data_IF_240769964130
#
_entry.id   IF_240769964130
#
_cell.length_a   1.000
_cell.length_b   1.000
_cell.length_c   1.000
_cell.angle_alpha   90.00
_cell.angle_beta   90.00
_cell.angle_gamma   90.00
#
_symmetry.space_group_name_H-M   'P 1'
#
loop_
_entity.id
_entity.type
_entity.pdbx_description
1 polymer ?
#
# COMPACT_ATOMS: atom_id res chain seq x y z
N UNK A 1 5.94 13.46 7.29
CA UNK A 1 3.79 14.17 6.44
C UNK A 1 4.08 15.48 6.63
N UNK A 2 4.02 16.40 5.22
CA UNK A 2 3.30 17.78 5.55
C UNK A 2 2.06 17.90 5.95
N UNK A 3 1.81 18.73 6.83
CA UNK A 3 0.55 19.14 7.22
C UNK A 3 0.42 20.48 7.22
N UNK A 4 -0.18 21.26 6.04
CA UNK A 4 -0.59 22.34 5.50
C UNK A 4 -1.57 22.90 6.78
N UNK A 5 -2.64 22.57 7.13
CA UNK A 5 -3.48 23.01 7.83
C UNK A 5 -3.52 22.46 9.22
N UNK A 6 -2.76 21.87 10.02
CA UNK A 6 -1.87 21.71 11.31
C UNK A 6 -2.80 19.52 10.90
N UNK A 7 -2.86 19.63 12.60
CA UNK A 7 -3.57 18.21 12.61
C UNK A 7 -4.04 18.32 14.28
N UNK A 8 -4.87 16.93 14.33
CA UNK A 8 -5.52 16.68 15.98
C UNK A 8 -4.99 15.45 16.14
N UNK A 9 -5.29 15.23 17.36
CA UNK A 9 -4.99 13.44 17.85
C UNK A 9 -6.24 13.65 18.85
N UNK A 10 -6.94 12.97 18.15
CA UNK A 10 -8.62 12.75 18.99
C UNK A 10 -8.89 11.32 19.99
N UNK A 11 -9.03 11.84 21.10
CA UNK A 11 -9.88 10.68 22.03
C UNK A 11 -11.15 11.23 22.31
N UNK A 12 -11.85 10.10 23.08
CA UNK A 12 -13.28 10.49 23.20
C UNK A 12 -13.74 9.41 24.36
N UNK A 13 -14.50 10.30 24.93
CA UNK A 13 -14.72 9.60 26.46
C UNK A 13 -16.74 9.39 26.11
N UNK A 14 -16.89 8.23 26.50
CA UNK A 14 -18.40 7.77 26.06
C UNK A 14 -18.73 7.25 27.67
N UNK A 15 -19.84 7.60 28.46
CA UNK A 15 -20.30 7.28 29.48
C UNK A 15 -21.72 6.81 29.64
N UNK A 16 -21.52 5.69 29.60
CA UNK A 16 -23.05 4.83 29.99
C UNK A 16 -23.53 5.02 31.05
N UNK A 17 -24.53 3.86 31.78
CA UNK A 17 -25.22 4.13 32.96
C UNK A 17 -24.47 3.34 34.24
N UNK A 18 -23.76 2.18 33.20
CA UNK A 18 -22.71 1.88 34.26
C UNK A 18 -21.40 1.50 34.53
N UNK A 19 -20.91 1.93 32.59
CA UNK A 19 -19.55 1.72 32.64
C UNK A 19 -19.42 2.87 31.76
N UNK A 20 -17.66 3.84 31.97
CA UNK A 20 -17.32 4.57 30.97
C UNK A 20 -16.13 3.65 30.01
N UNK A 21 -16.11 4.20 28.72
CA UNK A 21 -15.58 3.66 27.76
C UNK A 21 -14.45 5.17 27.45
N UNK A 22 -12.84 5.01 27.55
CA UNK A 22 -12.11 6.01 26.91
C UNK A 22 -11.75 5.31 25.03
N UNK A 23 -11.82 5.79 24.30
CA UNK A 23 -11.51 5.56 22.63
C UNK A 23 -10.41 6.47 22.46
N UNK A 24 -9.31 5.30 21.65
CA UNK A 24 -8.10 5.79 21.70
C UNK A 24 -7.16 6.61 22.84
N UNK A 25 -6.09 6.93 22.69
CA UNK A 25 -5.70 7.91 23.44
C UNK A 25 -4.72 9.10 22.59
N UNK A 26 -3.79 9.94 22.89
CA UNK A 26 -3.08 10.47 22.33
C UNK A 26 -1.59 10.53 21.65
N UNK A 27 -1.08 10.67 21.66
CA UNK A 27 0.54 11.12 20.98
C UNK A 27 1.17 11.58 22.38
N UNK A 28 2.10 10.46 22.99
CA UNK A 28 2.71 10.91 24.24
C UNK A 28 3.18 12.24 24.13
N UNK A 29 3.73 13.01 23.57
CA UNK A 29 4.03 14.26 22.81
C UNK A 29 3.30 15.55 23.82
N UNK A 30 1.88 15.56 23.74
CA UNK A 30 0.91 16.08 24.00
C UNK A 30 0.16 15.58 25.18
N UNK A 31 1.12 14.29 26.42
CA UNK A 31 0.49 14.25 27.27
C UNK A 31 -0.04 15.15 28.28
N UNK A 32 0.41 16.43 28.17
CA UNK A 32 0.09 17.27 29.92
C UNK A 32 -1.18 17.88 29.20
N UNK A 33 -0.97 18.03 27.92
CA UNK A 33 -2.57 18.69 27.55
C UNK A 33 -3.35 18.54 27.55
N UNK A 34 -3.14 16.76 27.14
CA UNK A 34 -4.34 15.51 27.12
C UNK A 34 -4.97 15.18 28.75
N UNK A 35 -4.06 15.03 29.46
CA UNK A 35 -4.56 14.42 30.61
C UNK A 35 -4.67 15.97 31.05
N UNK A 36 -4.61 17.13 30.93
CA UNK A 36 -5.35 18.30 31.64
C UNK A 36 -6.70 18.48 31.62
N UNK A 37 -7.13 18.00 29.74
CA UNK A 37 -8.61 17.63 29.14
C UNK A 37 -8.87 16.81 29.87
N UNK A 38 -8.81 15.33 29.99
CA UNK A 38 -9.32 14.36 30.70
C UNK A 38 -9.29 14.85 32.40
N UNK A 39 -8.61 15.98 32.83
CA UNK A 39 -8.94 16.12 34.04
C UNK A 39 -10.02 17.27 34.73
N UNK A 40 -10.24 17.67 33.46
CA UNK A 40 -11.75 18.61 33.30
C UNK A 40 -12.85 17.61 33.19
N UNK A 41 -12.98 16.73 32.43
CA UNK A 41 -13.78 15.84 32.04
C UNK A 41 -14.07 14.92 33.26
N UNK A 42 -13.73 15.02 34.57
CA UNK A 42 -13.51 14.28 35.51
C UNK A 42 -13.59 12.92 35.60
N UNK A 43 -12.94 12.35 34.60
CA UNK A 43 -12.94 10.53 34.07
C UNK A 43 -11.85 9.54 34.89
N UNK A 44 -10.82 10.48 35.77
CA UNK A 44 -9.96 9.58 36.25
C UNK A 44 -10.58 8.40 37.56
N UNK A 45 -10.11 7.56 37.92
CA UNK A 45 -10.94 6.04 38.52
C UNK A 45 -12.26 5.69 37.97
N UNK A 46 -12.74 5.99 37.19
CA UNK A 46 -13.96 6.15 36.20
C UNK A 46 -13.98 5.46 35.13
N UNK A 47 -12.66 5.00 34.14
CA UNK A 47 -12.64 4.65 33.09
C UNK A 47 -12.81 2.79 33.73
N UNK A 48 -13.78 2.55 33.06
CA UNK A 48 -13.46 1.33 32.66
C UNK A 48 -12.70 0.26 31.88
N UNK A 49 -13.46 0.97 30.50
CA UNK A 49 -12.84 0.08 29.16
C UNK A 49 -11.45 1.27 28.46
N UNK A 50 -10.49 0.71 27.87
CA UNK A 50 -10.25 1.92 27.01
C UNK A 50 -9.79 1.12 25.30
N UNK A 51 -10.38 1.25 25.15
CA UNK A 51 -11.01 0.77 23.34
C UNK A 51 -10.60 1.50 22.09
N UNK A 52 -8.88 0.36 21.78
CA UNK A 52 -8.52 0.98 20.57
C UNK A 52 -8.87 0.39 19.34
N UNK A 53 -9.34 1.35 18.79
CA UNK A 53 -9.53 1.13 17.45
C UNK A 53 -7.99 0.72 15.96
N UNK A 54 -7.23 1.25 16.59
CA UNK A 54 -5.83 1.27 15.72
C UNK A 54 -5.09 1.91 16.96
N UNK A 55 -3.38 1.39 16.77
CA UNK A 55 -2.64 1.32 17.82
C UNK A 55 -1.24 1.99 17.37
N UNK A 56 -1.23 2.88 16.48
CA UNK A 56 0.08 3.75 15.72
C UNK A 56 -0.22 4.69 17.25
N UNK A 57 1.47 5.00 17.32
CA UNK A 57 1.75 5.61 18.68
C UNK A 57 1.44 6.83 18.83
N UNK A 58 0.78 7.62 17.98
CA UNK A 58 0.45 9.14 17.53
C UNK A 58 -1.52 8.46 18.72
N UNK A 59 -2.17 7.06 18.23
CA UNK A 59 -3.62 7.05 19.08
C UNK A 59 -2.78 6.66 20.42
N UNK A 60 -1.82 5.45 20.39
CA UNK A 60 -1.53 4.70 21.54
C UNK A 60 -0.37 5.16 22.53
N UNK A 61 0.20 6.42 22.11
CA UNK A 61 1.10 6.83 22.95
C UNK A 61 1.31 6.98 24.44
N UNK A 62 0.04 7.42 24.78
CA UNK A 62 -0.21 8.17 26.28
C UNK A 62 -0.91 6.80 26.84
N UNK A 63 -1.07 5.69 26.31
CA UNK A 63 -1.73 4.49 26.54
C UNK A 63 -1.64 3.77 28.52
N UNK A 64 0.00 3.85 28.11
CA UNK A 64 0.76 3.54 29.55
C UNK A 64 0.39 4.52 30.54
N UNK A 65 0.59 5.80 30.72
CA UNK A 65 0.25 6.90 31.35
C UNK A 65 -1.74 6.92 31.57
N UNK A 66 -2.58 6.80 31.02
CA UNK A 66 -3.65 6.18 31.33
C UNK A 66 -4.30 5.31 32.09
N UNK A 67 -3.18 3.99 31.58
CA UNK A 67 -2.96 3.06 32.80
C UNK A 67 -2.95 2.68 34.25
N UNK A 68 -1.87 3.87 34.60
CA UNK A 68 -1.17 3.98 35.49
C UNK A 68 -2.16 4.72 36.62
N UNK A 69 -3.62 5.61 35.99
CA UNK A 69 -3.92 6.51 36.65
C UNK A 69 -5.56 5.36 36.60
N UNK A 70 -5.80 4.54 35.67
CA UNK A 70 -6.70 3.74 36.21
C UNK A 70 -6.16 2.00 35.89
N UNK A 71 -5.93 1.67 37.03
CA UNK A 71 -5.11 0.64 37.18
C UNK A 71 -5.96 -0.44 36.54
N UNK A 72 -7.36 -0.45 36.63
CA UNK A 72 -8.88 -1.61 37.00
C UNK A 72 -9.12 -1.39 35.21
N UNK A 73 -8.70 -0.53 34.59
CA UNK A 73 -9.41 -0.09 33.10
C UNK A 73 -8.91 -2.02 32.57
N UNK A 74 -9.54 -1.78 31.84
CA UNK A 74 -9.38 -3.05 30.79
C UNK A 74 -9.22 -2.36 29.17
N UNK A 75 -8.04 -2.91 28.88
CA UNK A 75 -8.20 -2.63 27.28
C UNK A 75 -8.54 -3.19 26.40
N UNK A 76 -9.78 -2.60 25.56
CA UNK A 76 -10.21 -3.37 24.58
C UNK A 76 -9.79 -3.45 22.92
N UNK A 77 -9.53 -4.02 22.47
CA UNK A 77 -8.93 -4.41 21.34
C UNK A 77 -9.22 -5.51 20.38
N UNK A 78 -8.14 -5.30 18.98
CA UNK A 78 -8.67 -6.99 18.30
C UNK A 78 -7.47 -7.49 19.22
N UNK A 79 -6.92 -9.10 18.65
CA UNK A 79 -6.10 -9.16 19.26
C UNK A 79 -4.63 -9.01 19.21
N UNK A 80 -4.26 -8.55 17.71
CA UNK A 80 -3.37 -7.95 16.94
C UNK A 80 -3.09 -6.74 17.81
N UNK A 81 -4.12 -6.19 18.03
CA UNK A 81 -3.71 -4.35 18.38
C UNK A 81 -3.47 -4.93 20.07
N UNK A 82 -4.04 -5.90 21.28
CA UNK A 82 -3.60 -6.07 22.34
C UNK A 82 -2.05 -6.71 22.21
N UNK A 83 -1.68 -7.03 21.41
CA UNK A 83 -0.24 -7.72 20.70
C UNK A 83 0.45 -6.50 20.42
N UNK A 84 0.05 -5.87 19.98
CA UNK A 84 1.01 -4.46 19.40
C UNK A 84 0.89 -3.23 21.26
N UNK A 85 0.05 -3.25 21.59
CA UNK A 85 0.14 -2.23 23.35
C UNK A 85 1.09 -3.18 23.77
N UNK A 86 1.59 -4.67 24.01
CA UNK A 86 2.27 -5.37 25.46
C UNK A 86 3.72 -4.81 24.58
N UNK A 87 4.05 -4.87 23.89
CA UNK A 87 5.27 -4.61 22.98
C UNK A 87 5.48 -2.94 22.86
N UNK A 88 4.81 -1.82 22.97
CA UNK A 88 4.56 -0.41 22.77
C UNK A 88 4.97 -0.57 24.29
N UNK A 89 4.06 -0.75 25.09
CA UNK A 89 3.94 -0.21 26.88
C UNK A 89 4.93 -0.95 27.35
N UNK A 90 5.67 -2.61 26.93
CA UNK A 90 6.57 -3.01 27.60
C UNK A 90 5.96 -3.78 29.22
N UNK A 91 4.97 -3.98 29.40
CA UNK A 91 4.23 -4.44 30.38
C UNK A 91 3.11 -5.24 30.02
N UNK A 92 2.21 -6.12 30.96
CA UNK A 92 0.91 -6.91 31.09
C UNK A 92 -0.44 -5.65 31.48
N UNK A 93 -1.22 -5.70 30.97
CA UNK A 93 -2.64 -4.96 31.23
C UNK A 93 -3.63 -5.80 31.44
N UNK A 94 -4.63 -5.71 32.34
CA UNK A 94 -6.14 -6.18 31.93
C UNK A 94 -6.59 -6.22 30.23
N UNK A 95 -7.01 -6.95 29.60
CA UNK A 95 -7.39 -7.13 27.89
C UNK A 95 -8.69 -7.84 27.68
N UNK A 96 -9.26 -7.00 26.80
CA UNK A 96 -10.64 -7.82 26.47
C UNK A 96 -10.33 -7.65 25.03
N UNK A 97 -9.88 -9.14 24.40
CA UNK A 97 -10.28 -9.23 23.07
C UNK A 97 -11.45 -9.69 22.01
N UNK A 98 -11.56 -8.51 21.52
CA UNK A 98 -12.87 -8.94 20.78
C UNK A 98 -12.92 -9.18 19.16
N UNK A 99 -13.84 -10.41 18.92
CA UNK A 99 -13.85 -10.38 17.52
C UNK A 99 -14.81 -9.57 16.60
N UNK A 100 -15.27 -9.89 15.32
CA UNK A 100 -15.93 -9.47 14.76
C UNK A 100 -17.47 -9.48 14.89
N UNK A 101 -18.35 -8.14 15.06
CA UNK A 101 -19.58 -9.03 15.19
C UNK A 101 -20.25 -8.63 16.48
N UNK A 102 -18.73 -8.82 17.78
CA UNK A 102 -18.90 -8.68 19.26
C UNK A 102 -19.23 -7.80 19.76
N UNK A 103 -20.12 -7.65 20.71
CA UNK A 103 -20.96 -6.39 21.20
C UNK A 103 -20.18 -6.64 22.81
N UNK A 104 -19.86 -5.22 23.51
CA UNK A 104 -19.61 -4.46 24.94
C UNK A 104 -21.15 -4.10 25.02
N UNK A 105 -21.51 -4.30 26.05
CA UNK A 105 -22.43 -3.28 27.06
C UNK A 105 -21.71 -2.13 27.99
N UNK A 106 -22.42 -0.72 28.18
CA UNK A 106 -21.65 -0.11 29.24
C UNK A 106 -23.04 0.63 29.85
N UNK A 107 -24.12 -0.14 29.86
CA UNK A 107 -25.94 -0.42 30.59
C UNK A 107 -26.41 0.12 29.65
N UNK A 108 -26.72 1.66 29.73
CA UNK A 108 -27.92 2.17 28.28
C UNK A 108 -26.83 2.34 26.61
N UNK A 109 -26.28 1.74 26.87
CA UNK A 109 -25.30 1.41 25.33
C UNK A 109 -24.42 0.71 25.21
N UNK A 110 -24.58 0.61 23.68
CA UNK A 110 -23.90 -1.00 23.39
C UNK A 110 -22.63 -1.03 22.32
N UNK A 111 -21.82 -1.01 22.85
CA UNK A 111 -20.71 -1.06 21.37
C UNK A 111 -20.32 -2.19 20.51
N UNK A 112 -20.64 -2.33 19.46
CA UNK A 112 -20.34 -3.20 18.12
C UNK A 112 -18.91 -3.31 17.40
N UNK A 113 -18.29 -4.37 17.98
CA UNK A 113 -17.12 -4.16 17.59
C UNK A 113 -17.14 -4.43 15.78
N UNK A 114 -16.23 -4.05 14.65
CA UNK A 114 -16.45 -4.43 13.51
C UNK A 114 -14.56 -4.36 12.82
N UNK A 115 -14.11 -5.64 12.84
CA UNK A 115 -13.01 -5.45 12.44
C UNK A 115 -12.56 -5.47 10.99
N UNK A 116 -11.53 -4.54 10.83
CA UNK A 116 -11.52 -3.71 9.17
C UNK A 116 -9.84 -3.80 9.26
N UNK A 117 -9.81 -5.12 9.68
CA UNK A 117 -7.66 -5.73 9.52
C UNK A 117 -7.05 -4.75 8.02
N UNK A 118 -5.99 -3.78 8.15
CA UNK A 118 -5.37 -3.52 6.95
C UNK A 118 -5.90 -2.14 6.66
N UNK A 119 -6.74 -1.40 7.45
CA UNK A 119 -6.96 -0.37 7.40
C UNK A 119 -6.85 1.00 8.19
N UNK A 120 -5.78 1.41 8.54
CA UNK A 120 -4.53 0.99 7.42
C UNK A 120 -3.69 0.50 8.22
N UNK A 121 -3.63 -0.20 9.51
CA UNK A 121 -2.47 -1.61 10.15
C UNK A 121 -3.71 -2.62 10.30
N UNK A 122 -2.75 -3.84 10.80
CA UNK A 122 -3.77 -5.09 11.09
C UNK A 122 -4.40 -5.08 12.24
N UNK A 123 -4.44 -4.26 12.70
CA UNK A 123 -5.09 -4.14 13.94
C UNK A 123 -6.39 -3.63 14.11
N UNK A 124 -6.56 -2.68 12.73
CA UNK A 124 -7.93 -1.88 13.13
C UNK A 124 -9.06 -2.55 13.38
N UNK A 125 -10.15 -1.93 14.02
CA UNK A 125 -11.72 -2.51 13.79
C UNK A 125 -12.16 -0.63 13.98
N UNK A 126 -13.50 -0.88 13.33
CA UNK A 126 -14.65 0.14 13.74
C UNK A 126 -15.01 -0.08 15.16
N UNK A 127 -15.60 1.20 15.76
CA UNK A 127 -16.82 0.45 16.89
C UNK A 127 -17.74 1.22 16.81
N UNK A 128 -18.81 1.11 16.60
CA UNK A 128 -20.47 1.60 16.41
C UNK A 128 -21.32 1.12 17.56
N UNK A 129 -22.08 2.38 18.01
CA UNK A 129 -22.91 3.12 19.21
C UNK A 129 -24.12 2.63 18.95
N UNK A 130 -24.73 1.99 18.61
CA UNK A 130 -26.15 1.65 18.13
C UNK A 130 -27.25 2.57 18.49
N UNK A 131 -27.22 2.91 20.06
CA UNK A 131 -28.51 3.64 20.68
C UNK A 131 -27.69 5.47 20.12
N UNK A 132 -26.30 5.74 19.80
CA UNK A 132 -26.54 7.48 19.71
C UNK A 132 -26.05 7.55 18.14
N UNK A 133 -26.00 6.36 17.40
CA UNK A 133 -25.33 6.16 16.26
C UNK A 133 -24.15 6.76 15.57
N UNK A 134 -23.43 6.49 16.67
CA UNK A 134 -22.04 7.10 16.60
C UNK A 134 -21.06 5.96 16.23
N UNK A 135 -19.66 6.66 14.90
CA UNK A 135 -19.08 5.58 14.61
C UNK A 135 -17.81 5.81 14.64
N UNK A 136 -16.85 5.54 15.29
CA UNK A 136 -15.53 5.15 15.94
C UNK A 136 -14.39 4.54 15.01
N UNK A 137 -13.90 5.70 13.94
CA UNK A 137 -13.27 4.81 13.14
C UNK A 137 -11.56 5.07 12.97
N UNK A 138 -11.28 5.68 14.29
CA UNK A 138 -9.75 6.39 14.07
C UNK A 138 -9.20 6.87 12.64
N UNK A 139 -8.41 6.56 12.00
CA UNK A 139 -7.63 7.33 10.96
C UNK A 139 -8.69 7.33 10.01
N UNK A 140 -9.91 6.38 9.11
CA UNK A 140 -10.53 6.72 8.35
C UNK A 140 -11.96 7.73 8.23
N UNK A 141 -11.86 8.07 7.04
CA UNK A 141 -12.14 10.12 7.20
C UNK A 141 -11.81 10.83 7.76
N UNK A 142 -10.86 10.77 8.43
CA UNK A 142 -9.49 11.43 9.03
C UNK A 142 -8.64 12.84 8.17
N UNK A 143 -8.47 13.78 8.61
CA UNK A 143 -8.05 14.85 7.81
C UNK A 143 -6.51 15.44 8.52
N UNK A 144 -5.89 15.75 7.99
CA UNK A 144 -4.73 16.79 8.60
C UNK A 144 -5.58 17.93 8.75
N UNK A 145 -6.44 18.63 9.44
CA UNK A 145 -7.13 19.82 9.51
C UNK A 145 -7.22 20.40 10.71
N UNK A 146 -6.70 20.95 10.60
CA UNK A 146 -7.28 21.88 12.40
C UNK A 146 -7.81 23.69 12.54
N UNK A 147 -8.64 23.61 12.96
CA UNK A 147 -9.67 24.24 13.62
C UNK A 147 -10.31 24.75 14.41
N UNK A 148 -10.61 25.95 15.33
CA UNK A 148 -11.05 26.58 16.48
C UNK A 148 -11.97 25.99 17.15
N UNK A 149 -12.99 24.91 15.75
CA UNK A 149 -13.91 24.21 16.65
C UNK A 149 -13.74 22.71 16.01
N UNK A 150 -14.47 22.09 17.32
CA UNK A 150 -14.30 20.41 16.99
C UNK A 150 -15.31 19.72 16.07
N UNK A 151 -16.35 20.61 15.71
CA UNK A 151 -16.97 19.59 14.74
C UNK A 151 -17.03 20.10 13.41
N UNK A 152 -17.35 19.09 12.16
CA UNK A 152 -17.20 19.84 10.66
C UNK A 152 -17.98 20.82 10.49
N UNK A 153 -19.25 20.45 10.95
CA UNK A 153 -20.51 21.55 10.81
C UNK A 153 -19.84 23.17 11.22
N UNK A 154 -18.90 23.37 12.04
CA UNK A 154 -18.45 24.27 12.11
C UNK A 154 -16.57 24.83 11.30
N UNK A 155 -16.68 23.83 10.19
CA UNK A 155 -15.97 24.14 9.05
C UNK A 155 -16.04 25.50 8.37
N UNK A 156 -15.42 26.29 8.20
CA UNK A 156 -15.60 27.89 7.31
C UNK A 156 -14.94 27.39 6.46
N UNK A 157 -13.32 27.08 6.51
CA UNK A 157 -12.81 26.94 5.36
C UNK A 157 -12.91 25.12 4.72
N UNK A 158 -14.10 25.29 3.79
CA UNK A 158 -14.53 23.93 2.75
C UNK A 158 -13.78 23.43 2.03
N UNK A 159 -12.80 24.45 0.87
CA UNK A 159 -12.13 23.94 0.21
C UNK A 159 -10.84 23.46 1.14
N UNK A 160 -10.03 24.29 1.71
CA UNK A 160 -9.12 23.61 2.43
C UNK A 160 -9.47 22.43 3.16
N UNK A 161 -10.24 22.22 3.99
CA UNK A 161 -11.05 21.37 4.55
C UNK A 161 -10.65 20.17 3.45
N UNK A 162 -11.27 19.72 2.15
CA UNK A 162 -11.44 18.88 1.26
C UNK A 162 -9.50 18.74 0.90
N UNK A 163 -9.55 19.78 0.46
CA UNK A 163 -7.95 19.74 0.07
C UNK A 163 -6.67 18.60 0.68
N UNK A 164 -7.09 18.95 2.19
CA UNK A 164 -6.44 18.33 3.53
C UNK A 164 -6.76 16.89 3.71
N UNK A 165 -7.87 16.65 3.48
CA UNK A 165 -9.15 15.60 3.58
C UNK A 165 -8.68 14.70 2.18
N UNK A 166 -8.28 15.07 1.24
CA UNK A 166 -8.20 14.59 0.17
C UNK A 166 -6.72 13.99 0.13
N UNK A 167 -6.23 14.91 0.61
CA UNK A 167 -4.37 14.50 1.21
C UNK A 167 -4.17 13.62 2.05
N UNK A 168 -4.63 13.26 3.05
CA UNK A 168 -4.96 12.64 3.61
C UNK A 168 -5.30 11.05 3.10
N UNK A 169 -6.22 10.96 3.12
CA UNK A 169 -6.38 10.42 1.82
C UNK A 169 -5.86 9.14 1.34
N UNK A 170 -5.01 10.16 0.24
CA UNK A 170 -4.12 9.57 -1.27
C UNK A 170 -3.09 9.36 -0.16
N UNK A 171 -2.06 9.39 1.21
CA UNK A 171 -1.01 9.35 1.56
C UNK A 171 -1.58 7.79 2.92
N UNK A 172 -2.54 8.35 3.42
CA UNK A 172 -2.75 6.92 4.52
C UNK A 172 -3.63 6.07 4.20
N UNK A 173 -5.19 6.37 3.17
CA UNK A 173 -5.84 5.40 3.39
C UNK A 173 -5.51 5.06 1.86
N UNK A 174 -5.40 5.68 0.67
CA UNK A 174 -5.06 5.40 -0.44
C UNK A 174 -4.32 4.28 -0.92
N UNK A 175 -3.33 3.69 -0.44
CA UNK A 175 -2.42 2.49 -0.21
C UNK A 175 -3.54 1.18 0.12
N UNK A 176 -4.56 1.39 0.36
CA UNK A 176 -5.77 0.65 1.09
C UNK A 176 -6.95 0.71 0.85
N UNK A 177 -7.04 1.38 -0.39
CA UNK A 177 -8.41 1.70 -0.81
C UNK A 177 -9.23 0.34 -1.35
N UNK A 178 -8.54 -0.37 -1.98
CA UNK A 178 -9.45 -1.62 -2.86
C UNK A 178 -8.01 -2.68 -2.22
N UNK A 179 -8.83 -3.64 -1.61
CA UNK A 179 -10.48 -3.89 -0.97
C UNK A 179 -10.60 -3.31 0.21
N UNK A 180 -9.90 -2.48 0.83
CA UNK A 180 -10.15 -2.78 2.63
C UNK A 180 -10.99 -1.65 2.81
N UNK A 181 -10.99 -0.50 2.07
CA UNK A 181 -11.78 0.81 2.20
C UNK A 181 -13.46 0.71 1.54
N UNK A 182 -12.91 0.02 0.64
CA UNK A 182 -14.16 -0.13 -0.22
C UNK A 182 -14.50 -1.14 0.57
N UNK A 183 -14.39 -2.70 1.15
CA UNK A 183 -14.98 -3.12 2.24
C UNK A 183 -15.86 -2.74 3.65
N UNK A 184 -14.74 -1.50 3.81
CA UNK A 184 -15.27 -1.21 4.99
C UNK A 184 -16.61 0.10 4.93
N UNK A 185 -16.46 0.17 3.41
CA UNK A 185 -17.43 1.29 2.99
C UNK A 185 -19.15 0.33 3.00
N UNK A 186 -18.47 -0.63 2.52
CA UNK A 186 -19.83 -1.86 2.43
C UNK A 186 -20.76 -2.05 3.58
N UNK A 187 -19.63 -2.13 4.65
CA UNK A 187 -20.15 -2.92 5.62
C UNK A 187 -20.97 -1.54 6.79
N UNK A 188 -20.55 -0.71 6.44
CA UNK A 188 -21.36 0.73 7.43
C UNK A 188 -22.41 1.14 6.66
N UNK A 189 -22.27 1.14 4.54
CA UNK A 189 -23.71 1.72 4.15
C UNK A 189 -24.95 1.75 4.61
N UNK A 190 -25.47 0.49 5.30
CA UNK A 190 -26.89 -0.01 6.08
C UNK A 190 -27.03 0.98 7.53
N UNK A 191 -25.85 1.08 8.05
CA UNK A 191 -25.92 1.64 9.38
C UNK A 191 -26.34 3.24 9.62
N UNK A 192 -27.31 3.58 10.14
CA UNK A 192 -27.53 4.93 10.56
C UNK A 192 -26.49 5.87 11.51
N UNK A 193 -25.89 6.86 11.00
CA UNK A 193 -24.86 7.40 11.29
C UNK A 193 -25.16 8.84 11.57
N UNK A 194 -25.17 9.25 12.79
CA UNK A 194 -25.40 10.80 12.99
C UNK A 194 -24.22 11.41 13.42
N UNK A 195 -23.03 10.90 13.86
CA UNK A 195 -21.34 11.75 13.92
C UNK A 195 -20.44 10.27 13.54
N UNK A 196 -19.13 10.63 13.04
CA UNK A 196 -18.16 9.76 13.22
C UNK A 196 -16.75 10.41 13.49
N UNK A 197 -16.60 9.52 15.21
CA UNK A 197 -15.26 10.03 15.58
C UNK A 197 -14.17 9.50 15.04
N UNK A 198 -13.18 10.50 14.64
CA UNK A 198 -12.44 10.35 13.69
C UNK A 198 -10.68 10.76 14.69
N UNK A 199 -9.68 9.59 14.73
CA UNK A 199 -8.57 9.99 15.00
C UNK A 199 -8.09 11.45 14.18
N UNK A 200 -8.16 11.67 13.46
CA UNK A 200 -7.83 12.89 12.62
C UNK A 200 -8.74 13.98 11.91
N UNK A 201 -8.61 15.35 12.96
CA UNK A 201 -9.36 16.84 12.01
C UNK A 201 -10.73 16.22 12.76
N UNK A 202 -11.64 17.30 12.17
CA UNK A 202 -12.26 18.04 12.70
C UNK A 202 -13.72 16.46 12.99
N UNK A 203 -14.70 16.07 13.95
CA UNK A 203 -15.25 15.34 14.50
C UNK A 203 -16.93 15.26 13.13
N UNK A 204 -16.88 14.66 12.66
CA UNK A 204 -18.11 14.48 11.46
C UNK A 204 -19.08 14.27 11.89
N UNK A 205 -20.18 15.48 12.07
CA UNK A 205 -21.43 15.51 12.73
C UNK A 205 -22.25 16.05 11.58
N UNK A 206 -21.54 16.48 10.38
CA UNK A 206 -22.63 16.96 8.89
C UNK A 206 -22.06 16.27 7.84
N UNK A 207 -22.39 16.66 6.65
CA UNK A 207 -22.14 16.03 5.20
C UNK A 207 -21.53 14.67 5.08
N UNK A 208 -22.33 13.76 6.17
CA UNK A 208 -21.39 12.20 6.29
C UNK A 208 -21.44 10.97 4.57
N UNK A 209 -22.98 11.08 4.39
CA UNK A 209 -23.34 10.90 3.13
C UNK A 209 -22.20 11.17 2.03
N UNK A 210 -22.11 12.38 1.93
CA UNK A 210 -21.52 12.91 0.79
C UNK A 210 -20.37 12.55 1.07
N UNK A 211 -19.45 12.84 2.01
CA UNK A 211 -18.00 12.58 2.49
C UNK A 211 -17.97 10.79 2.10
N UNK A 212 -18.79 9.77 2.41
CA UNK A 212 -19.00 8.27 2.26
C UNK A 212 -19.28 8.11 0.86
N UNK A 213 -19.74 8.67 -0.16
CA UNK A 213 -20.21 8.86 -1.59
C UNK A 213 -18.11 8.64 -2.33
N UNK A 214 -17.86 10.86 -1.54
CA UNK A 214 -16.48 10.71 -2.25
C UNK A 214 -15.49 9.97 -1.71
N UNK A 215 -15.63 9.06 -1.02
CA UNK A 215 -14.67 7.75 -0.74
C UNK A 215 -14.49 6.64 -1.57
N UNK A 216 -16.08 6.69 -0.98
CA UNK A 216 -16.49 5.51 -2.63
C UNK A 216 -15.96 5.67 -4.41
N UNK A 217 -16.07 7.30 -4.43
CA UNK A 217 -15.64 6.99 -6.19
C UNK A 217 -13.58 7.97 -5.79
N UNK A 218 -12.98 8.04 -4.98
CA UNK A 218 -11.76 7.56 -4.67
C UNK A 218 -11.29 6.76 -4.45
N UNK A 219 -11.91 5.70 -4.02
CA UNK A 219 -11.65 3.98 -4.30
C UNK A 219 -11.83 3.52 -5.33
N UNK A 220 -12.66 4.09 -6.09
CA UNK A 220 -13.40 3.63 -7.52
C UNK A 220 -14.12 2.46 -7.41
N UNK A 221 -15.07 2.30 -6.17
CA UNK A 221 -15.43 1.49 -5.51
C UNK A 221 -16.62 0.77 -6.51
N UNK A 222 -17.23 1.71 -7.62
CA UNK A 222 -17.85 0.93 -8.19
C UNK A 222 -17.69 1.02 -9.65
N UNK A 223 -16.29 1.71 -9.83
CA UNK A 223 -15.49 0.95 -11.30
C UNK A 223 -15.87 -0.14 -11.23
N UNK A 224 -15.43 -1.44 -12.15
CA UNK A 224 -15.58 -2.63 -12.67
C UNK A 224 -14.31 -3.11 -11.96
N UNK A 225 -13.96 -3.78 -11.13
CA UNK A 225 -12.78 -4.39 -10.74
C UNK A 225 -11.58 -4.46 -11.63
N UNK A 226 -10.97 -3.67 -12.31
CA UNK A 226 -10.00 -3.76 -13.51
C UNK A 226 -9.52 -5.34 -13.12
N UNK A 227 -9.02 -6.15 -12.23
CA UNK A 227 -9.12 -7.67 -12.25
C UNK A 227 -10.16 -8.38 -12.79
N UNK A 228 -11.36 -8.28 -12.59
CA UNK A 228 -12.21 -9.01 -13.03
C UNK A 228 -12.58 -8.65 -14.55
N UNK A 229 -12.53 -7.00 -14.93
CA UNK A 229 -13.31 -6.70 -16.35
C UNK A 229 -12.09 -6.77 -17.33
N UNK A 230 -10.70 -7.20 -17.06
CA UNK A 230 -9.62 -7.44 -18.03
C UNK A 230 -9.71 -8.17 -19.26
N UNK A 231 -10.02 -7.71 -19.86
CA UNK A 231 -10.06 -8.89 -21.42
C UNK A 231 -8.45 -9.29 -20.94
N UNK A 232 -7.98 -8.51 -21.29
CA UNK A 232 -6.44 -8.87 -21.45
C UNK A 232 -5.41 -8.78 -19.78
N UNK A 233 -4.17 -9.35 -19.48
CA UNK A 233 -3.52 -8.87 -18.60
C UNK A 233 -2.46 -7.62 -18.73
N UNK A 234 -2.66 -7.33 -17.57
CA UNK A 234 -1.54 -5.92 -17.43
C UNK A 234 -0.39 -6.32 -17.34
N UNK A 235 0.84 -5.87 -18.44
CA UNK A 235 1.83 -5.67 -17.57
C UNK A 235 2.93 -4.52 -17.62
N UNK A 236 2.95 -3.66 -16.37
CA UNK A 236 3.85 -2.39 -16.21
C UNK A 236 5.31 -2.22 -16.49
N UNK A 237 5.69 -1.79 -17.48
CA UNK A 237 7.37 -1.47 -17.39
C UNK A 237 8.05 -0.29 -17.22
N UNK A 238 7.89 0.54 -15.70
CA UNK A 238 8.70 1.53 -15.65
C UNK A 238 10.26 1.45 -15.61
N UNK A 239 11.02 1.84 -16.30
CA UNK A 239 12.50 1.93 -16.76
C UNK A 239 12.88 3.40 -16.45
N UNK A 240 14.50 3.60 -16.59
CA UNK A 240 15.25 4.43 -16.63
C UNK A 240 16.27 4.16 -17.37
N UNK A 241 17.02 5.27 -18.79
CA UNK A 241 17.82 4.68 -19.20
C UNK A 241 18.63 5.81 -19.35
N UNK A 242 20.13 5.76 -18.77
CA UNK A 242 20.90 6.84 -18.68
C UNK A 242 21.31 7.45 -20.47
N UNK A 243 21.82 6.22 -20.84
CA UNK A 243 22.52 6.25 -22.49
C UNK A 243 21.38 5.58 -23.60
N UNK A 244 20.44 4.97 -22.95
CA UNK A 244 19.76 4.03 -24.57
C UNK A 244 19.79 3.19 -24.29
N UNK A 245 20.65 2.35 -23.56
CA UNK A 245 20.54 0.68 -23.80
C UNK A 245 19.49 0.15 -22.58
N UNK A 246 18.94 0.27 -21.57
CA UNK A 246 18.14 0.04 -20.86
C UNK A 246 16.88 0.12 -21.80
N UNK A 247 16.69 1.20 -22.19
CA UNK A 247 15.51 1.92 -23.42
C UNK A 247 15.55 0.56 -24.22
N UNK A 248 16.29 0.44 -25.36
CA UNK A 248 16.45 -0.31 -26.08
C UNK A 248 15.94 -2.24 -25.69
N UNK A 249 16.26 -2.28 -24.78
CA UNK A 249 16.18 -4.06 -23.82
C UNK A 249 14.50 -3.80 -23.59
N UNK A 250 14.14 -2.47 -22.85
CA UNK A 250 12.51 -2.26 -22.52
C UNK A 250 11.32 -2.41 -23.43
N UNK A 251 11.98 -1.75 -25.05
CA UNK A 251 11.20 -2.00 -25.99
C UNK A 251 11.34 -3.35 -26.70
N UNK A 252 12.43 -4.26 -26.63
CA UNK A 252 12.50 -5.72 -26.94
C UNK A 252 12.08 -6.23 -25.90
N UNK A 253 11.68 -6.30 -24.55
CA UNK A 253 11.49 -7.02 -23.41
C UNK A 253 9.46 -7.12 -23.52
N UNK A 254 9.43 -5.58 -24.32
CA UNK A 254 8.00 -5.33 -24.23
C UNK A 254 7.38 -6.31 -25.40
N UNK A 255 8.01 -5.95 -26.32
CA UNK A 255 8.05 -6.62 -27.78
C UNK A 255 7.90 -8.71 -28.04
N UNK A 256 8.36 -8.86 -26.99
CA UNK A 256 8.29 -10.20 -26.40
C UNK A 256 6.79 -10.33 -25.71
N UNK A 257 6.84 -9.82 -24.97
CA UNK A 257 5.42 -9.67 -24.20
C UNK A 257 4.57 -9.60 -24.55
N UNK A 258 4.03 -8.37 -25.53
CA UNK A 258 3.25 -8.71 -26.78
C UNK A 258 2.84 -9.73 -27.38
N UNK A 259 3.94 -9.93 -27.69
CA UNK A 259 3.42 -11.70 -28.79
C UNK A 259 3.25 -12.73 -27.91
N UNK A 260 4.12 -12.96 -27.13
CA UNK A 260 3.59 -14.24 -26.24
C UNK A 260 2.06 -14.50 -25.73
N UNK A 261 1.21 -12.97 -25.42
CA UNK A 261 0.22 -13.08 -25.93
C UNK A 261 -0.54 -12.81 -26.97
N UNK A 262 -0.08 -13.34 -28.00
CA UNK A 262 -0.73 -12.80 -29.49
C UNK A 262 -0.67 -11.18 -30.18
N UNK A 263 -1.12 -10.01 -28.84
CA UNK A 263 -1.01 -8.98 -29.14
C UNK A 263 -2.28 -9.17 -28.61
N UNK A 264 -3.23 -9.73 -28.56
CA UNK A 264 -4.61 -9.98 -27.99
C UNK A 264 -4.88 -10.23 -26.06
N UNK A 265 -4.37 -11.18 -25.62
CA UNK A 265 -4.14 -11.37 -24.21
C UNK A 265 -3.07 -10.56 -23.14
N UNK A 266 -2.40 -9.78 -23.65
CA UNK A 266 -1.44 -8.96 -23.14
C UNK A 266 -1.22 -7.57 -23.16
N UNK A 267 -1.60 -6.42 -22.24
CA UNK A 267 -1.43 -5.31 -22.28
C UNK A 267 -0.19 -5.00 -22.10
N UNK A 268 0.67 -4.35 -22.63
CA UNK A 268 1.70 -3.63 -22.34
C UNK A 268 2.29 -2.18 -21.79
N UNK A 269 2.58 -1.63 -21.33
CA UNK A 269 2.51 -0.04 -20.53
C UNK A 269 3.73 0.36 -20.02
N UNK A 270 4.85 0.93 -20.93
CA UNK A 270 5.89 1.22 -21.09
C UNK A 270 5.61 2.80 -20.00
N UNK A 271 6.94 3.64 -19.13
CA UNK A 271 6.65 4.36 -18.56
C UNK A 271 8.40 4.58 -18.26
N UNK A 272 9.46 5.68 -18.98
CA UNK A 272 10.59 5.86 -18.60
C UNK A 272 10.05 7.06 -17.47
N UNK A 273 10.60 7.17 -16.76
CA UNK A 273 10.70 7.37 -15.36
C UNK A 273 11.14 8.44 -15.24
N UNK A 274 12.00 8.85 -16.25
CA UNK A 274 12.60 10.52 -16.65
C UNK A 274 11.77 11.53 -16.80
N UNK A 275 10.65 11.20 -17.37
CA UNK A 275 9.20 12.29 -17.98
C UNK A 275 8.02 11.60 -16.72
N UNK A 276 7.83 10.75 -16.84
CA UNK A 276 6.69 9.83 -16.31
C UNK A 276 6.52 10.23 -14.98
N UNK A 277 4.95 10.80 -14.69
CA UNK A 277 4.50 10.76 -13.39
C UNK A 277 4.44 9.53 -12.37
N UNK A 278 5.32 9.74 -11.77
CA UNK A 278 5.56 8.70 -10.25
C UNK A 278 4.08 8.09 -9.76
N UNK A 279 3.59 8.83 -9.52
CA UNK A 279 2.31 8.77 -8.95
C UNK A 279 1.12 8.50 -9.82
N UNK A 280 1.11 8.33 -10.94
CA UNK A 280 0.36 7.89 -11.82
C UNK A 280 0.80 6.12 -12.46
N UNK A 281 2.41 6.27 -12.54
CA UNK A 281 2.93 4.84 -12.27
C UNK A 281 2.37 3.96 -11.24
N UNK A 282 3.07 4.34 -10.09
CA UNK A 282 2.75 3.74 -8.61
C UNK A 282 1.13 3.04 -8.73
N UNK A 283 0.02 3.85 -9.71
CA UNK A 283 -1.16 3.66 -9.62
C UNK A 283 -1.75 2.44 -10.83
N UNK A 284 -0.68 2.69 -11.31
CA UNK A 284 -0.90 1.25 -12.97
C UNK A 284 -0.07 0.43 -12.07
N UNK A 285 0.79 0.16 -11.63
CA UNK A 285 1.46 -1.02 -10.87
C UNK A 285 0.57 -1.63 -9.42
N UNK A 286 -0.18 -0.65 -9.37
CA UNK A 286 -0.92 -1.48 -7.95
C UNK A 286 -2.40 -2.43 -8.57
N UNK A 287 -2.98 -1.69 -9.85
CA UNK A 287 -3.37 -2.22 -10.69
C UNK A 287 -2.63 -3.62 -11.98
N UNK A 288 -1.73 -4.02 -11.96
CA UNK A 288 -0.95 -4.37 -13.11
C UNK A 288 -0.86 -5.81 -12.15
N UNK A 289 -1.17 -7.18 -13.06
CA UNK A 289 -0.63 -8.74 -13.54
C UNK A 289 0.70 -9.09 -13.05
N UNK A 290 1.65 -8.22 -13.73
CA UNK A 290 2.66 -8.05 -13.98
C UNK A 290 3.66 -7.02 -14.55
N UNK A 291 5.05 -7.07 -13.96
CA UNK A 291 6.03 -5.93 -13.62
C UNK A 291 7.41 -6.28 -13.68
N UNK A 292 7.94 -5.33 -14.52
CA UNK A 292 9.17 -5.41 -14.69
C UNK A 292 10.30 -4.13 -14.72
N UNK A 293 11.11 -3.96 -14.16
CA UNK A 293 11.67 -2.77 -13.50
C UNK A 293 13.42 -2.70 -14.19
N UNK A 294 12.84 -1.02 -14.88
CA UNK A 294 14.47 -1.51 -15.85
C UNK A 294 15.31 -0.07 -15.09
N UNK A 295 16.36 -0.82 -15.31
CA UNK A 295 17.09 0.23 -14.55
C UNK A 295 18.68 -0.22 -14.97
N UNK A 296 19.81 1.06 -15.29
CA UNK A 296 21.19 0.94 -15.35
C UNK A 296 21.73 0.38 -13.99
N UNK A 297 22.78 -0.08 -13.68
CA UNK A 297 23.67 0.14 -12.73
C UNK A 297 24.86 1.51 -12.84
N UNK A 298 24.60 2.69 -11.98
CA UNK A 298 25.42 3.71 -12.06
C UNK A 298 26.05 3.62 -10.22
N UNK A 299 27.01 3.51 -10.05
CA UNK A 299 28.05 3.44 -8.18
C UNK A 299 27.62 2.71 -8.00
N UNK A 300 27.31 1.35 -8.72
CA UNK A 300 27.03 0.31 -7.81
C UNK A 300 25.56 0.31 -7.69
N UNK A 301 24.46 1.06 -7.81
CA UNK A 301 23.38 1.14 -7.70
C UNK A 301 22.10 0.62 -8.72
N UNK A 302 20.86 0.26 -8.44
CA UNK A 302 19.77 1.24 -9.38
C UNK A 302 19.51 2.48 -8.82
N UNK A 303 18.80 3.19 -10.22
CA UNK A 303 18.77 5.02 -10.31
C UNK A 303 17.41 5.03 -9.47
N UNK A 304 17.41 6.22 -8.94
CA UNK A 304 16.82 6.66 -7.84
C UNK A 304 15.25 6.45 -7.93
N UNK A 305 14.56 7.00 -9.34
CA UNK A 305 13.54 6.78 -9.49
C UNK A 305 12.80 5.66 -9.75
N UNK A 306 13.58 4.27 -10.34
CA UNK A 306 13.31 2.76 -10.01
C UNK A 306 12.73 2.51 -8.72
N UNK A 307 13.97 2.94 -7.60
CA UNK A 307 14.32 2.67 -6.19
C UNK A 307 12.91 3.28 -5.31
N UNK A 308 12.28 4.96 -5.96
CA UNK A 308 11.06 5.39 -5.20
C UNK A 308 9.83 3.99 -5.58
N UNK A 309 10.00 3.90 -6.62
CA UNK A 309 8.39 2.99 -6.57
C UNK A 309 8.53 2.16 -6.60
N UNK A 310 9.47 1.31 -6.36
CA UNK A 310 9.39 -0.21 -5.11
C UNK A 310 9.46 0.17 -3.54
N UNK A 311 9.98 1.57 -3.17
CA UNK A 311 9.69 2.34 -2.14
C UNK A 311 8.25 2.29 -1.97
N UNK A 312 7.44 2.50 -2.71
CA UNK A 312 5.98 3.05 -2.49
C UNK A 312 5.13 1.61 -3.17
N UNK A 313 5.56 0.74 -3.08
CA UNK A 313 5.23 -1.12 -3.31
C UNK A 313 5.19 -1.52 -1.89
N UNK A 314 3.86 -2.28 -1.94
CA UNK A 314 3.68 -3.34 -0.26
C UNK A 314 2.86 -4.16 -0.89
N UNK A 315 3.27 -5.69 0.73
CA UNK A 315 2.84 -6.37 0.23
C UNK A 315 1.26 -6.97 0.05
N UNK A 316 0.33 -6.09 1.29
CA UNK A 316 -1.05 -6.17 0.62
C UNK A 316 -1.59 -6.32 -0.97
N UNK A 317 -0.61 -5.53 -2.01
CA UNK A 317 -1.36 -4.63 -3.11
C UNK A 317 -0.71 -5.58 -4.10
N UNK A 318 0.89 -5.98 -3.35
CA UNK A 318 1.72 -6.74 -4.90
C UNK A 318 1.71 -7.95 -4.69
N UNK A 319 1.59 -8.74 -3.08
CA UNK A 319 1.83 -9.91 -3.16
C UNK A 319 1.63 -10.98 -4.10
N UNK A 320 2.32 -12.40 -4.88
CA UNK A 320 2.22 -13.01 -5.58
C UNK A 320 2.18 -12.79 -6.78
N UNK A 321 2.41 -11.35 -7.20
CA UNK A 321 1.48 -10.55 -8.87
C UNK A 321 3.37 -11.52 -9.73
N UNK A 322 3.55 -11.07 -10.79
CA UNK A 322 4.67 -11.73 -11.41
C UNK A 322 5.42 -10.38 -11.89
N UNK A 323 7.00 -10.67 -10.88
CA UNK A 323 7.85 -9.03 -11.19
C UNK A 323 9.02 -9.83 -11.61
N UNK A 324 9.79 -9.18 -12.45
CA UNK A 324 11.70 -9.03 -12.73
C UNK A 324 11.79 -7.57 -12.70
N UNK A 325 12.93 -7.88 -12.78
CA UNK A 325 14.44 -6.36 -13.30
C UNK A 325 14.94 -7.15 -14.10
N UNK A 326 15.39 -5.53 -15.05
CA UNK A 326 16.53 -5.67 -16.07
C UNK A 326 17.43 -4.43 -16.27
N UNK A 327 18.19 -4.91 -17.02
CA UNK A 327 19.30 -3.53 -17.29
C UNK A 327 20.55 -3.56 -17.79
N UNK A 328 21.18 -2.73 -18.43
CA UNK A 328 22.77 -2.74 -18.40
C UNK A 328 23.56 -1.98 -17.58
N UNK A 329 24.89 -2.54 -17.69
CA UNK A 329 25.50 -2.48 -16.41
C UNK A 329 27.25 -2.09 -17.17
N UNK A 330 27.96 -1.58 -16.57
CA UNK A 330 29.51 -1.56 -17.14
C UNK A 330 30.20 -2.60 -16.33
N UNK A 331 30.87 -2.50 -14.87
CA UNK A 331 31.51 -2.83 -13.90
C UNK A 331 30.63 -4.26 -13.07
N UNK A 332 30.53 -4.25 -12.97
CA UNK A 332 29.46 -5.11 -11.68
C UNK A 332 27.80 -5.59 -11.69
N UNK A 333 27.00 -4.47 -11.49
CA UNK A 333 25.76 -4.71 -12.35
C UNK A 333 24.82 -5.34 -11.56
N UNK A 334 25.02 -4.48 -10.36
CA UNK A 334 23.86 -4.58 -8.57
C UNK A 334 22.44 -4.46 -8.93
N UNK A 335 22.45 -2.82 -9.37
CA UNK A 335 21.43 -2.70 -9.58
C UNK A 335 20.19 -3.17 -9.91
N UNK A 336 20.11 -4.22 -10.89
CA UNK A 336 18.97 -5.35 -11.03
C UNK A 336 19.17 -6.20 -9.99
N UNK A 337 19.92 -7.11 -9.48
CA UNK A 337 19.86 -7.92 -8.08
C UNK A 337 19.51 -7.30 -6.81
N UNK A 338 19.36 -5.74 -6.79
CA UNK A 338 19.04 -4.80 -5.45
C UNK A 338 17.50 -4.90 -5.83
N UNK A 339 17.23 -4.73 -6.92
CA UNK A 339 15.51 -4.78 -6.72
C UNK A 339 14.91 -5.87 -7.14
N UNK A 340 15.53 -7.25 -8.05
CA UNK A 340 15.02 -8.59 -7.20
C UNK A 340 14.95 -8.61 -5.80
N UNK A 341 15.90 -7.98 -5.00
CA UNK A 341 15.61 -8.92 -3.61
C UNK A 341 15.09 -8.14 -3.18
N UNK A 342 14.29 -6.67 -3.49
CA UNK A 342 12.92 -5.69 -3.16
C UNK A 342 12.19 -6.11 -3.27
N UNK A 343 12.00 -6.71 -4.36
CA UNK A 343 10.50 -6.99 -5.09
C UNK A 343 10.20 -8.37 -4.15
N UNK A 344 11.37 -9.73 -3.66
CA UNK A 344 11.07 -10.82 -3.08
C UNK A 344 10.81 -10.39 -1.57
N UNK A 345 10.91 -9.45 -1.29
CA UNK A 345 10.76 -9.12 0.39
C UNK A 345 9.22 -8.43 0.31
N UNK A 346 8.20 -8.07 -0.80
CA UNK A 346 6.91 -7.78 -1.45
C UNK A 346 6.39 -8.96 -1.21
N UNK A 347 6.87 -10.43 -0.57
CA UNK A 347 6.73 -11.44 -1.21
C UNK A 347 5.56 -12.15 -3.04
N UNK A 348 6.35 -11.81 -3.71
CA UNK A 348 6.61 -11.43 -5.05
C UNK A 348 6.46 -12.77 -5.98
N UNK A 349 5.90 -12.92 -7.25
CA UNK A 349 6.67 -14.07 -7.66
C UNK A 349 7.89 -13.72 -8.67
N UNK A 350 9.04 -13.78 -7.86
CA UNK A 350 10.08 -13.38 -8.66
C UNK A 350 10.70 -13.81 -9.75
N UNK A 351 10.66 -13.49 -11.02
CA UNK A 351 12.01 -14.54 -11.80
C UNK A 351 13.33 -13.71 -11.84
N UNK A 352 13.88 -14.60 -12.29
CA UNK A 352 15.31 -14.14 -12.31
C UNK A 352 15.29 -12.61 -13.00
N UNK A 353 16.48 -11.76 -12.67
CA UNK A 353 16.90 -10.59 -13.91
C UNK A 353 17.28 -10.74 -15.43
N UNK A 354 17.29 -9.63 -15.76
CA UNK A 354 18.07 -9.86 -17.01
C UNK A 354 18.95 -8.63 -17.22
N UNK A 355 20.06 -8.82 -17.46
CA UNK A 355 21.63 -7.85 -17.36
C UNK A 355 22.15 -7.85 -18.81
N UNK A 356 22.66 -6.97 -18.96
CA UNK A 356 23.61 -6.50 -20.57
C UNK A 356 24.67 -5.77 -20.14
N UNK A 357 25.80 -6.74 -20.52
CA UNK A 357 26.88 -5.46 -20.03
C UNK A 357 27.35 -4.15 -21.17
N UNK A 358 27.24 -2.77 -21.14
CA UNK A 358 27.16 -2.16 -21.82
C UNK A 358 26.04 -1.91 -23.11
N UNK A 359 26.46 -1.96 -24.28
CA UNK A 359 25.01 -1.35 -25.21
C UNK A 359 24.88 -3.06 -25.47
N UNK A 360 23.79 -3.53 -26.06
CA UNK A 360 22.83 -4.82 -26.36
C UNK A 360 23.36 -4.53 -28.03
N UNK A 361 24.14 -6.10 -28.31
CA UNK A 361 24.02 -6.11 -29.60
C UNK A 361 22.48 -7.16 -29.58
N UNK A 362 22.62 -6.80 -31.51
CA UNK A 362 21.54 -7.68 -31.89
C UNK A 362 21.05 -8.83 -31.35
N UNK A 363 22.47 -9.96 -31.32
CA UNK A 363 21.83 -11.22 -30.56
C UNK A 363 21.30 -11.31 -28.96
N UNK A 364 21.86 -9.78 -28.42
CA UNK A 364 21.89 -10.07 -26.93
C UNK A 364 19.82 -9.46 -26.63
N UNK A 365 19.74 -8.70 -27.86
CA UNK A 365 18.58 -7.88 -27.88
C UNK A 365 17.19 -8.71 -28.25
N UNK A 366 17.92 -10.04 -29.20
CA UNK A 366 16.98 -11.82 -29.38
C UNK A 366 16.83 -11.90 -28.00
N UNK A 367 17.62 -12.11 -27.15
CA UNK A 367 17.72 -12.67 -25.86
C UNK A 367 16.62 -11.78 -24.69
N UNK A 368 16.84 -10.26 -24.98
CA UNK A 368 15.93 -9.66 -24.41
C UNK A 368 14.36 -10.10 -24.94
N UNK A 369 14.45 -10.14 -25.86
CA UNK A 369 12.95 -10.58 -26.40
C UNK A 369 12.49 -11.92 -25.91
N UNK A 370 13.17 -12.90 -26.00
CA UNK A 370 13.07 -14.23 -25.46
C UNK A 370 12.76 -14.08 -24.16
N UNK A 371 13.25 -13.13 -23.50
CA UNK A 371 13.38 -13.32 -21.75
C UNK A 371 11.43 -12.31 -21.71
N UNK A 372 11.12 -11.56 -22.56
CA UNK A 372 9.86 -10.77 -22.70
C UNK A 372 8.94 -11.91 -22.81
N UNK A 373 9.36 -13.03 -23.93
CA UNK A 373 7.87 -13.23 -24.35
C UNK A 373 7.74 -14.68 -23.28
N UNK A 374 9.37 -15.23 -22.45
CA UNK A 374 9.04 -16.25 -21.40
C UNK A 374 8.18 -15.64 -19.93
N UNK A 375 8.54 -14.11 -20.19
CA UNK A 375 7.74 -13.58 -19.16
C UNK A 375 6.09 -13.28 -19.00
N UNK A 376 6.00 -13.49 -20.47
CA UNK A 376 4.04 -12.92 -20.45
C UNK A 376 4.22 -14.44 -20.74
N UNK A 377 4.20 -15.68 -21.15
CA UNK A 377 4.13 -17.41 -21.48
C UNK A 377 3.55 -17.87 -19.81
N UNK A 378 4.67 -17.31 -19.11
CA UNK A 378 4.35 -17.47 -17.28
C UNK A 378 3.54 -16.46 -16.37
N UNK A 379 2.72 -15.69 -17.18
CA UNK A 379 1.51 -14.92 -16.91
C UNK A 379 1.02 -15.28 -17.23
N UNK A 380 0.56 -15.86 -18.05
CA UNK A 380 -0.62 -16.25 -19.20
C UNK A 380 -0.14 -18.12 -18.59
N UNK A 381 0.28 -18.71 -18.22
CA UNK A 381 0.09 -19.68 -17.11
C UNK A 381 0.57 -20.58 -18.69
N UNK A 382 1.31 -20.61 -19.69
CA UNK A 382 1.31 -21.23 -21.07
C UNK A 382 2.38 -21.07 -21.11
N UNK A 383 3.05 -23.04 -21.40
CA UNK A 383 4.54 -23.12 -21.89
C UNK A 383 4.86 -22.50 -23.36
N UNK A 384 6.26 -21.87 -23.05
CA UNK A 384 6.71 -20.98 -24.48
C UNK A 384 6.69 -21.96 -25.44
N UNK A 385 5.83 -21.59 -26.58
CA UNK A 385 6.25 -22.30 -27.98
C UNK A 385 7.75 -22.54 -28.56
N UNK A 386 8.34 -23.37 -28.43
CA UNK A 386 9.65 -23.52 -29.09
C UNK A 386 9.43 -22.91 -30.66
N UNK A 387 9.79 -21.53 -30.57
CA UNK A 387 10.27 -20.94 -32.19
C UNK A 387 11.03 -22.15 -33.04
N UNK A 388 10.85 -21.96 -34.34
CA UNK A 388 11.86 -22.24 -34.52
C UNK A 388 13.10 -21.17 -35.07
N UNK A 389 13.75 -21.42 -34.67
CA UNK A 389 15.16 -20.82 -35.01
C UNK A 389 14.96 -19.74 -36.09
N UNK A 390 14.36 -18.83 -36.35
CA UNK A 390 14.35 -17.92 -37.50
C UNK A 390 16.05 -17.74 -37.89
N UNK A 391 16.17 -18.76 -39.15
CA UNK A 391 17.42 -18.47 -39.94
C UNK A 391 17.65 -17.22 -40.58
N UNK A 392 17.73 -16.37 -39.96
CA UNK A 392 18.35 -15.07 -40.42
C UNK A 392 19.64 -15.56 -41.47
N UNK A 393 19.63 -15.69 -42.58
CA UNK A 393 20.34 -16.00 -43.55
C UNK A 393 22.02 -16.86 -43.79
N UNK A 394 21.01 -18.11 -44.24
CA UNK A 394 22.30 -19.19 -44.05
C UNK A 394 23.75 -18.90 -42.75
N UNK A 395 23.55 -18.68 -42.12
CA UNK A 395 24.87 -19.11 -40.92
C UNK A 395 24.39 -19.57 -39.45
N UNK A 396 24.82 -20.41 -39.06
CA UNK A 396 25.12 -21.06 -38.17
C UNK A 396 25.32 -20.35 -37.03
N UNK A 397 24.80 -19.87 -36.10
CA UNK A 397 25.67 -19.44 -34.43
C UNK A 397 25.71 -19.80 -33.29
N UNK A 398 26.71 -20.70 -32.76
CA UNK A 398 27.11 -21.09 -31.14
C UNK A 398 27.39 -20.05 -30.33
N UNK A 399 26.94 -20.25 -29.24
CA UNK A 399 27.48 -19.80 -27.68
C UNK A 399 29.08 -19.98 -27.13
N UNK A 400 29.67 -19.19 -27.21
CA UNK A 400 31.20 -19.72 -26.45
C UNK A 400 30.68 -20.07 -25.10
N UNK A 401 30.63 -21.56 -24.62
CA UNK A 401 30.65 -21.71 -23.10
C UNK A 401 31.37 -21.18 -22.04
N UNK A 402 32.82 -20.71 -22.78
CA UNK A 402 33.46 -20.19 -21.48
C UNK A 402 33.58 -18.75 -21.62
N UNK A 403 33.31 -18.06 -22.60
CA UNK A 403 33.07 -16.72 -22.69
C UNK A 403 31.61 -16.03 -22.66
N UNK A 404 31.20 -16.93 -22.89
CA UNK A 404 29.55 -16.34 -23.46
C UNK A 404 29.09 -15.62 -24.89
N UNK A 405 30.47 -15.57 -25.34
CA UNK A 405 30.63 -15.42 -27.05
C UNK A 405 29.54 -15.35 -28.04
N UNK A 406 28.58 -15.11 -28.83
CA UNK A 406 28.10 -15.93 -29.77
C UNK A 406 28.93 -15.80 -31.51
N UNK A 407 29.14 -16.04 -32.02
CA UNK A 407 29.78 -16.43 -33.24
C UNK A 407 29.81 -17.27 -34.18
N UNK A 408 29.88 -17.16 -35.63
CA UNK A 408 29.78 -18.54 -36.51
C UNK A 408 29.99 -19.82 -36.47
N UNK A 409 28.86 -21.08 -36.60
CA UNK A 409 29.28 -21.96 -35.96
C UNK A 409 30.15 -22.73 -37.38
N UNK A 410 30.55 -21.92 -38.30
CA UNK A 410 31.72 -22.13 -39.31
C UNK A 410 33.23 -21.96 -38.37
N UNK A 411 33.47 -21.07 -37.45
CA UNK A 411 34.60 -20.92 -37.06
C UNK A 411 35.05 -22.26 -36.23
N UNK A 412 36.13 -22.85 -36.04
CA UNK A 412 36.31 -24.26 -35.38
C UNK A 412 36.69 -23.68 -33.75
N UNK A 413 36.50 -22.52 -33.90
CA UNK A 413 37.04 -22.02 -32.28
C UNK A 413 36.51 -20.72 -32.29
N UNK A 414 35.99 -20.38 -30.41
CA UNK A 414 35.51 -18.61 -30.30
C UNK A 414 36.59 -17.99 -30.62
N UNK A 415 36.37 -16.50 -31.25
CA UNK A 415 37.31 -15.97 -31.77
C UNK A 415 37.50 -15.08 -30.20
N UNK A 416 37.63 -15.02 -29.41
CA UNK A 416 37.42 -14.11 -27.89
C UNK A 416 38.39 -14.86 -27.25
N UNK A 417 38.07 -16.19 -26.94
CA UNK A 417 38.71 -16.96 -26.10
C UNK A 417 39.43 -18.17 -26.70
#
# INVERSE_FOLDING_TARGET
MHTEFGTTYNSYVLKGSEKTALFETAKMKFWDDYKATLDELGVWGNIDYIVMNHTEPDHAGSISKILDLNPRASVVGTGTAISFLREITNRDFSALIVKDGETLSLGDRTLRFMLLPNLHWPDTMYTYVEEDKVLFTCDSFGSHYSHEGILRSTVTDEEGYMRATKYYFDNIIGPFKNPFMVNALDRIKDLDIDMICTGHGPVLDAKIPELMEIYREWCGADAPDPRNTKAKKLVVIPYVSAYGYTSEMAEKIAEGIRDSGKNKDIEVRMYDMVTADASHVQSELAVADGMLFGTPTIVGEALAPIWQLTLGMFPPTHKGKLASAFGSYGWSGEGVPHIIERLKQLNMRVLDGFRIRFKPSDVQLIDAYDYGYNFGCILLDREPEKKKTQSTGGKMLVKCMVCGEVFDASLEACPVC
#
